data_IF_605120996386
#
_entry.id   IF_605120996386
#
_cell.length_a   1.000
_cell.length_b   1.000
_cell.length_c   1.000
_cell.angle_alpha   90.00
_cell.angle_beta   90.00
_cell.angle_gamma   90.00
#
_symmetry.space_group_name_H-M   'P 1'
#
loop_
_entity.id
_entity.type
_entity.pdbx_description
1 polymer ?
#
# COMPACT_ATOMS: atom_id res chain seq x y z
N UNK A 1 -11.45 16.98 -7.09
CA UNK A 1 -9.49 16.39 -7.33
C UNK A 1 -9.38 15.10 -8.09
N UNK A 2 -8.25 15.11 -8.45
CA UNK A 2 -7.90 14.36 -9.53
C UNK A 2 -7.29 12.88 -8.88
N UNK A 3 -8.25 11.59 -8.62
CA UNK A 3 -8.06 10.76 -7.20
C UNK A 3 -7.71 9.38 -8.37
N UNK A 4 -6.61 8.91 -7.84
CA UNK A 4 -6.49 7.29 -8.25
C UNK A 4 -7.11 6.63 -7.62
N UNK A 5 -7.96 5.58 -8.37
CA UNK A 5 -8.64 4.81 -7.33
C UNK A 5 -7.97 3.20 -8.39
N UNK A 6 -6.96 2.76 -7.27
CA UNK A 6 -6.25 1.49 -7.64
C UNK A 6 -5.86 0.21 -6.37
N UNK A 7 -5.75 -0.91 -6.70
CA UNK A 7 -5.66 -1.87 -5.99
C UNK A 7 -5.36 -3.15 -6.40
N UNK A 8 -5.85 -4.41 -5.57
CA UNK A 8 -5.83 -5.57 -5.99
C UNK A 8 -6.26 -6.24 -7.10
N UNK A 9 -5.57 -6.68 -7.63
CA UNK A 9 -6.45 -7.27 -9.29
C UNK A 9 -7.17 -8.47 -8.62
N UNK A 10 -7.47 -8.91 -7.74
CA UNK A 10 -8.29 -10.29 -7.27
C UNK A 10 -9.29 -9.61 -6.61
N UNK A 11 -9.43 -8.41 -5.51
CA UNK A 11 -10.57 -7.96 -5.57
C UNK A 11 -11.42 -7.45 -6.03
N UNK A 12 -13.00 -7.93 -6.05
CA UNK A 12 -13.57 -7.88 -6.93
C UNK A 12 -15.21 -7.63 -5.74
N UNK A 13 -14.84 -6.81 -4.57
CA UNK A 13 -16.01 -6.38 -3.81
C UNK A 13 -15.93 -5.26 -4.35
N UNK A 14 -17.57 -5.14 -5.15
CA UNK A 14 -17.51 -3.15 -5.47
C UNK A 14 -18.07 -2.20 -4.62
N UNK A 15 -18.57 -2.78 -3.40
CA UNK A 15 -19.57 -2.07 -1.91
C UNK A 15 -18.40 -1.93 -0.67
N UNK A 16 -17.20 -2.62 -0.94
CA UNK A 16 -15.77 -2.27 0.05
C UNK A 16 -15.13 -1.62 -0.87
N UNK A 17 -15.10 -0.96 -2.22
CA UNK A 17 -14.49 -0.18 -2.98
C UNK A 17 -15.37 1.14 -2.51
N UNK A 18 -16.90 1.15 -2.90
CA UNK A 18 -17.46 2.49 -2.66
C UNK A 18 -17.77 3.39 -1.04
N UNK A 19 -17.53 2.03 -0.06
CA UNK A 19 -17.26 2.32 1.11
C UNK A 19 -15.65 2.96 1.40
N UNK A 20 -14.90 2.65 0.43
CA UNK A 20 -13.56 2.89 0.99
C UNK A 20 -13.35 4.66 0.20
N UNK A 21 -14.47 4.84 -1.00
CA UNK A 21 -14.19 6.42 -1.75
C UNK A 21 -15.20 6.88 -1.11
N UNK A 22 -15.96 6.68 0.39
CA UNK A 22 -17.21 7.52 1.04
C UNK A 22 -15.94 7.69 1.91
N UNK A 23 -15.46 6.77 2.51
CA UNK A 23 -14.24 6.97 3.67
C UNK A 23 -13.34 7.96 3.49
N UNK A 24 -13.13 8.61 2.29
CA UNK A 24 -11.73 8.95 1.98
C UNK A 24 -11.93 10.64 1.81
N UNK A 25 -13.55 10.89 1.67
CA UNK A 25 -13.91 12.33 1.70
C UNK A 25 -13.64 13.42 0.83
N UNK A 26 -12.93 12.38 -0.03
CA UNK A 26 -12.24 13.36 -1.42
C UNK A 26 -13.67 13.51 -2.38
N UNK A 27 -13.39 14.74 -2.92
CA UNK A 27 -14.52 15.25 -3.36
C UNK A 27 -13.96 14.96 -5.33
N UNK A 28 -14.12 13.91 -5.41
CA UNK A 28 -13.77 13.44 -7.01
C UNK A 28 -14.00 14.27 -8.05
N UNK A 29 -13.24 14.63 -9.18
CA UNK A 29 -13.65 15.47 -9.99
C UNK A 29 -13.12 14.36 -11.34
N UNK A 30 -12.25 13.88 -11.07
CA UNK A 30 -11.68 12.64 -12.07
C UNK A 30 -11.26 11.51 -12.01
N UNK A 31 -11.29 10.48 -12.25
CA UNK A 31 -10.72 9.33 -11.72
C UNK A 31 -9.63 8.82 -12.68
N UNK A 32 -8.41 8.53 -12.34
CA UNK A 32 -6.99 7.98 -12.99
C UNK A 32 -7.64 6.66 -12.60
N UNK A 33 -6.74 5.90 -13.36
CA UNK A 33 -7.18 4.18 -13.28
C UNK A 33 -5.98 3.89 -14.21
N UNK A 34 -5.57 2.71 -13.87
CA UNK A 34 -4.51 2.01 -14.49
C UNK A 34 -5.02 1.14 -15.72
N UNK A 35 -6.56 0.51 -15.91
CA UNK A 35 -7.12 -0.01 -16.72
C UNK A 35 -6.10 -1.97 -16.19
N UNK A 36 -6.20 -1.73 -15.46
CA UNK A 36 -6.25 -3.53 -14.61
C UNK A 36 -7.30 -3.85 -14.11
N UNK A 37 -7.39 -5.12 -13.88
CA UNK A 37 -8.92 -6.05 -13.77
C UNK A 37 -9.02 -5.77 -12.35
N UNK A 38 -9.86 -6.02 -11.16
CA UNK A 38 -10.13 -5.65 -9.94
C UNK A 38 -10.55 -4.58 -9.75
N UNK A 39 -9.73 -3.63 -8.30
CA UNK A 39 -10.27 -2.81 -8.16
C UNK A 39 -10.13 -1.51 -9.24
N UNK A 40 -8.97 -1.18 -9.84
CA UNK A 40 -9.14 -1.00 -11.04
C UNK A 40 -10.67 -0.64 -12.29
N UNK A 41 -10.79 -1.67 -12.27
CA UNK A 41 -11.95 -2.21 -13.28
C UNK A 41 -13.01 -1.97 -12.71
N UNK A 42 -13.34 -1.57 -11.15
CA UNK A 42 -13.99 -1.29 -10.06
C UNK A 42 -14.60 0.43 -9.59
N UNK A 43 -13.33 0.52 -9.78
CA UNK A 43 -13.17 2.05 -9.40
C UNK A 43 -13.38 2.56 -11.20
N UNK A 44 -13.20 2.11 -12.56
CA UNK A 44 -13.43 2.80 -13.64
C UNK A 44 -15.33 2.62 -13.71
N UNK A 45 -15.55 1.86 -12.99
CA UNK A 45 -17.17 1.14 -13.19
C UNK A 45 -17.77 2.43 -12.11
N UNK A 46 -16.94 2.84 -10.87
CA UNK A 46 -17.50 4.03 -9.90
C UNK A 46 -17.77 4.60 -11.03
N UNK A 47 -16.68 5.57 -11.75
CA UNK A 47 -16.44 6.80 -12.26
C UNK A 47 -17.77 7.03 -13.25
N UNK A 48 -18.00 5.71 -14.09
CA UNK A 48 -19.11 5.82 -15.02
C UNK A 48 -20.43 5.96 -14.12
N UNK A 49 -20.81 5.61 -13.21
CA UNK A 49 -22.13 5.33 -12.67
C UNK A 49 -22.28 6.24 -11.95
N UNK A 50 -21.42 7.37 -11.49
CA UNK A 50 -21.32 8.30 -11.33
C UNK A 50 -21.15 10.09 -12.44
N UNK A 51 -20.77 9.43 -13.16
CA UNK A 51 -20.75 10.10 -14.00
C UNK A 51 -19.21 11.13 -13.90
N UNK A 52 -18.33 10.96 -13.48
CA UNK A 52 -17.19 11.28 -13.18
C UNK A 52 -16.18 11.03 -14.49
N UNK A 53 -15.73 11.75 -14.58
CA UNK A 53 -14.23 11.85 -15.91
C UNK A 53 -13.32 10.56 -16.18
N UNK A 54 -12.97 9.79 -16.66
CA UNK A 54 -11.84 8.44 -15.93
C UNK A 54 -10.62 9.45 -16.98
N UNK A 55 -9.42 8.86 -17.08
CA UNK A 55 -8.14 8.79 -17.69
C UNK A 55 -7.50 7.77 -17.25
N UNK A 56 -7.70 6.40 -17.92
CA UNK A 56 -6.83 5.37 -18.07
C UNK A 56 -5.13 5.89 -18.54
N UNK A 57 -4.18 5.30 -17.34
CA UNK A 57 -2.66 5.07 -17.72
C UNK A 57 -2.63 3.64 -18.00
N UNK A 58 -2.66 3.41 -19.42
CA UNK A 58 -1.85 2.02 -19.76
C UNK A 58 -0.62 1.57 -20.00
N UNK A 59 0.08 0.83 -19.46
CA UNK A 59 1.47 0.52 -19.40
C UNK A 59 1.59 0.22 -20.40
N UNK A 60 2.87 0.76 -21.15
CA UNK A 60 3.73 0.72 -22.36
C UNK A 60 4.49 -0.51 -22.08
N UNK A 61 4.31 -1.64 -22.18
CA UNK A 61 4.96 -3.09 -22.26
C UNK A 61 5.51 -3.52 -23.47
N UNK A 62 5.64 -2.84 -24.44
CA UNK A 62 6.65 -2.99 -26.04
C UNK A 62 7.88 -2.16 -25.64
N UNK A 63 7.68 -0.62 -25.41
CA UNK A 63 8.49 0.07 -24.99
C UNK A 63 9.17 -0.36 -23.62
N UNK A 64 8.70 -0.40 -22.98
CA UNK A 64 9.42 -0.69 -21.63
C UNK A 64 9.90 -1.96 -20.85
N UNK A 65 9.02 -3.68 -21.69
CA UNK A 65 8.87 -4.34 -20.76
C UNK A 65 8.50 -4.55 -19.23
N UNK A 66 9.13 -5.36 -18.38
CA UNK A 66 8.54 -5.71 -16.92
C UNK A 66 8.85 -4.08 -16.41
N UNK A 67 9.32 -3.33 -16.55
CA UNK A 67 9.14 -1.97 -15.31
C UNK A 67 8.07 -1.09 -16.00
N UNK A 68 7.60 -1.36 -17.10
CA UNK A 68 6.21 -0.52 -17.88
C UNK A 68 5.42 -0.15 -16.93
N UNK A 69 4.94 -0.90 -16.13
CA UNK A 69 3.89 -1.05 -14.52
C UNK A 69 4.17 -0.19 -13.74
N UNK A 70 5.70 0.04 -13.45
CA UNK A 70 6.28 0.96 -12.31
C UNK A 70 6.21 2.15 -12.75
N UNK A 71 6.78 2.41 -14.31
CA UNK A 71 6.64 3.61 -14.87
C UNK A 71 5.58 4.14 -14.97
N UNK A 72 4.63 3.39 -15.27
CA UNK A 72 3.08 3.92 -15.58
C UNK A 72 2.95 4.54 -14.38
N UNK A 73 2.86 3.31 -12.92
CA UNK A 73 2.22 3.78 -11.57
C UNK A 73 3.20 5.61 -11.58
N UNK A 74 4.49 5.61 -11.81
CA UNK A 74 5.31 7.09 -11.21
C UNK A 74 4.26 8.18 -11.74
N UNK A 75 4.32 7.63 -13.24
CA UNK A 75 3.50 8.60 -14.15
C UNK A 75 2.46 8.96 -13.60
N UNK A 76 1.20 8.19 -13.41
CA UNK A 76 -0.28 8.30 -12.75
C UNK A 76 0.23 9.47 -11.35
N UNK A 77 0.48 8.51 -10.46
CA UNK A 77 1.05 9.06 -9.00
C UNK A 77 1.17 10.87 -9.25
N UNK A 78 2.51 11.29 -10.17
CA UNK A 78 2.81 12.50 -10.45
C UNK A 78 1.77 13.32 -10.67
N UNK A 79 0.88 13.08 -11.33
CA UNK A 79 -0.27 13.69 -12.50
C UNK A 79 -1.80 13.62 -11.71
N UNK A 80 -1.76 12.98 -10.38
CA UNK A 80 -3.03 12.99 -9.25
C UNK A 80 -2.86 13.64 -7.95
N UNK A 81 -4.16 14.30 -7.13
CA UNK A 81 -4.19 15.00 -6.42
C UNK A 81 -4.20 14.22 -5.37
N UNK A 82 -4.76 12.82 -5.37
CA UNK A 82 -5.09 12.11 -4.23
C UNK A 82 -4.90 10.30 -4.92
N UNK A 83 -5.15 9.30 -3.99
CA UNK A 83 -5.13 8.23 -4.28
C UNK A 83 -6.14 7.33 -3.00
N UNK A 84 -7.54 6.73 -3.81
CA UNK A 84 -8.06 5.56 -3.07
C UNK A 84 -7.22 4.64 -3.09
N UNK A 85 -6.64 3.69 -2.26
CA UNK A 85 -6.62 2.05 -2.45
C UNK A 85 -6.86 1.35 -1.60
N UNK A 86 -7.47 0.16 -2.08
CA UNK A 86 -8.11 -1.23 -2.08
C UNK A 86 -7.35 -1.84 -1.98
N UNK A 87 -7.12 -2.31 -0.90
CA UNK A 87 -5.47 -3.71 -0.72
C UNK A 87 -6.10 -4.72 -0.58
N UNK A 88 -5.13 -6.13 -0.24
CA UNK A 88 -4.99 -7.53 0.18
C UNK A 88 -4.20 -7.48 1.11
N UNK A 89 -3.07 -6.41 1.07
CA UNK A 89 -1.93 -6.45 2.31
C UNK A 89 -0.66 -7.43 0.98
N UNK A 90 -0.91 -7.59 0.10
CA UNK A 90 0.44 -8.44 -0.31
C UNK A 90 0.40 -8.12 -1.68
N UNK A 91 -0.43 -7.37 -2.74
CA UNK A 91 -0.50 -7.53 -4.17
C UNK A 91 0.99 -6.91 -4.14
N UNK A 92 1.99 -7.02 -5.12
CA UNK A 92 3.40 -6.41 -5.65
C UNK A 92 2.71 -4.68 -6.61
N UNK A 93 1.44 -5.22 -7.16
CA UNK A 93 1.26 -3.94 -8.02
C UNK A 93 0.60 -2.71 -7.18
N UNK A 94 -0.54 -3.40 -6.34
CA UNK A 94 -0.74 -2.19 -5.24
C UNK A 94 0.27 -1.35 -4.29
N UNK A 95 1.15 -2.53 -3.99
CA UNK A 95 2.09 -1.98 -2.63
C UNK A 95 3.14 -0.73 -3.93
N UNK A 96 3.41 -1.65 -4.88
CA UNK A 96 4.30 -0.81 -5.93
C UNK A 96 3.69 0.59 -6.21
N UNK A 97 2.35 1.04 -6.77
CA UNK A 97 1.18 2.30 -6.36
C UNK A 97 1.61 2.94 -5.21
N UNK A 98 0.76 2.24 -4.17
CA UNK A 98 1.14 3.14 -2.92
C UNK A 98 2.44 3.75 -2.28
N UNK A 99 3.58 3.12 -2.94
CA UNK A 99 4.74 3.22 -3.16
C UNK A 99 5.15 4.71 -3.35
N UNK A 100 5.07 4.99 -4.86
CA UNK A 100 5.07 5.82 -6.12
C UNK A 100 3.99 7.19 -5.68
N UNK A 101 2.69 7.10 -4.88
CA UNK A 101 1.75 7.81 -4.74
C UNK A 101 2.59 8.69 -3.41
N UNK A 102 2.92 7.87 -2.61
CA UNK A 102 4.09 8.31 -1.12
C UNK A 102 4.95 9.16 -1.68
N UNK A 103 5.58 9.10 -2.36
CA UNK A 103 6.64 9.59 -3.03
C UNK A 103 5.97 11.04 -3.89
N UNK A 104 5.47 10.78 -4.43
CA UNK A 104 4.79 11.80 -4.96
C UNK A 104 4.12 13.24 -4.24
N UNK A 105 3.63 12.14 -2.47
CA UNK A 105 3.18 12.98 -1.72
C UNK A 105 1.74 13.80 -1.67
N UNK A 106 1.14 13.33 -2.43
CA UNK A 106 -0.57 13.14 -2.54
C UNK A 106 -1.22 12.01 -1.71
N UNK A 107 -2.43 12.78 -1.15
CA UNK A 107 -3.66 12.47 -0.44
C UNK A 107 -3.91 10.75 -0.58
N UNK A 108 -3.57 10.25 0.42
CA UNK A 108 -3.69 8.48 0.35
C UNK A 108 -4.67 8.27 1.30
N UNK A 109 -5.55 7.75 0.94
CA UNK A 109 -7.08 6.69 1.70
C UNK A 109 -6.28 5.85 1.08
N UNK A 110 -6.28 4.55 2.30
CA UNK A 110 -5.66 3.21 2.45
C UNK A 110 -6.73 2.23 3.15
N UNK A 111 -7.24 1.28 2.48
CA UNK A 111 -8.56 0.28 3.12
C UNK A 111 -7.88 -0.98 2.74
N UNK A 112 -7.97 -1.98 3.67
CA UNK A 112 -7.49 -2.96 3.10
C UNK A 112 -8.66 -3.89 3.41
N UNK A 113 -8.67 -5.02 2.74
CA UNK A 113 -10.16 -5.82 2.54
C UNK A 113 -9.90 -7.15 2.37
N UNK A 114 -10.30 -8.38 3.19
CA UNK A 114 -9.93 -9.51 3.10
C UNK A 114 -8.72 -10.12 4.21
N UNK A 115 -8.81 -9.35 5.13
CA UNK A 115 -7.61 -9.19 6.23
C UNK A 115 -8.26 -10.68 7.32
N UNK A 116 -7.86 -11.65 6.67
CA UNK A 116 -7.65 -12.84 7.23
C UNK A 116 -7.56 -12.53 9.26
N UNK A 117 -8.60 -12.46 9.83
CA UNK A 117 -8.16 -12.16 11.29
C UNK A 117 -7.05 -13.25 12.16
N UNK A 118 -7.12 -14.82 11.32
CA UNK A 118 -6.89 -15.86 12.28
C UNK A 118 -4.94 -15.88 11.65
N UNK A 119 -5.00 -15.19 10.00
CA UNK A 119 -3.60 -14.91 9.69
C UNK A 119 -2.90 -13.76 10.59
N UNK A 120 -3.66 -12.44 10.85
CA UNK A 120 -3.17 -11.77 11.64
C UNK A 120 -2.72 -11.72 12.91
N UNK A 121 -3.98 -13.11 13.74
CA UNK A 121 -3.60 -13.33 14.74
C UNK A 121 -2.45 -14.29 14.84
N UNK A 122 -2.04 -15.20 13.91
CA UNK A 122 -1.50 -15.94 14.37
C UNK A 122 0.36 -15.02 14.04
N UNK A 123 0.11 -13.94 13.13
CA UNK A 123 1.35 -13.42 12.79
C UNK A 123 2.12 -12.41 14.11
N UNK A 124 0.64 -12.13 14.61
CA UNK A 124 1.17 -11.37 15.93
C UNK A 124 1.69 -12.16 17.23
N UNK A 125 0.91 -13.45 17.13
CA UNK A 125 1.81 -14.39 18.16
C UNK A 125 3.41 -15.04 17.55
N UNK A 126 3.50 -14.83 15.69
CA UNK A 126 4.74 -15.12 15.97
C UNK A 126 6.15 -14.09 16.48
N UNK A 127 5.66 -12.88 15.97
CA UNK A 127 6.36 -11.86 16.81
C UNK A 127 6.34 -11.80 17.65
N UNK A 128 5.23 -11.81 18.62
CA UNK A 128 5.07 -11.91 20.45
C UNK A 128 6.50 -12.97 20.66
N UNK A 129 5.74 -14.16 20.12
CA UNK A 129 6.97 -14.92 20.43
C UNK A 129 8.59 -15.47 20.35
N UNK A 130 8.84 -14.64 19.36
CA UNK A 130 10.09 -14.11 18.55
C UNK A 130 11.12 -13.03 19.93
N UNK A 131 9.91 -11.87 20.19
CA UNK A 131 10.16 -10.83 21.54
C UNK A 131 10.55 -11.26 22.12
N UNK A 132 9.43 -11.96 23.18
CA UNK A 132 9.68 -12.46 23.88
C UNK A 132 10.37 -13.56 24.52
N UNK A 133 10.96 -14.01 23.56
CA UNK A 133 12.19 -15.15 23.61
C UNK A 133 13.50 -14.26 23.96
N UNK A 134 13.71 -13.08 24.19
CA UNK A 134 14.73 -12.42 23.94
C UNK A 134 15.62 -12.23 22.79
N UNK A 135 15.21 -12.06 21.70
CA UNK A 135 15.87 -12.74 20.33
C UNK A 135 15.70 -10.97 18.99
N UNK A 136 14.75 -10.45 19.26
CA UNK A 136 15.05 -9.28 18.84
C UNK A 136 13.78 -8.39 18.66
N UNK A 137 13.95 -7.23 18.03
CA UNK A 137 13.10 -6.16 17.96
C UNK A 137 12.37 -5.77 16.59
N UNK A 138 11.73 -5.51 15.90
CA UNK A 138 10.81 -4.75 14.87
C UNK A 138 11.61 -3.07 14.76
N UNK A 139 12.11 -2.99 13.51
CA UNK A 139 12.89 -1.90 12.84
C UNK A 139 12.12 -1.59 11.47
N UNK A 140 11.99 -0.66 11.21
CA UNK A 140 11.52 0.33 10.11
C UNK A 140 12.77 0.84 9.17
N UNK A 141 13.18 0.34 8.51
CA UNK A 141 14.79 0.57 7.41
C UNK A 141 14.38 0.21 6.16
N UNK A 142 14.46 1.90 5.15
CA UNK A 142 14.66 1.49 3.72
C UNK A 142 13.03 1.41 3.06
N UNK A 143 12.12 2.08 4.18
CA UNK A 143 10.44 1.82 3.21
C UNK A 143 9.70 0.29 3.67
N UNK A 144 10.84 -0.28 4.71
CA UNK A 144 10.26 -1.81 4.84
C UNK A 144 10.77 -2.06 6.55
N UNK A 145 9.82 -2.81 7.44
CA UNK A 145 10.08 -3.86 8.28
C UNK A 145 10.46 -4.66 8.44
N UNK A 146 11.65 -5.29 9.28
CA UNK A 146 12.92 -6.20 9.38
C UNK A 146 13.03 -6.52 10.89
N UNK A 147 13.23 -7.15 10.84
CA UNK A 147 14.00 -7.65 12.83
C UNK A 147 15.65 -6.98 12.66
N UNK A 148 15.94 -6.28 13.96
CA UNK A 148 16.91 -5.59 14.20
C UNK A 148 18.05 -6.23 13.75
N UNK A 149 17.74 -7.66 14.52
CA UNK A 149 19.19 -8.65 14.21
C UNK A 149 18.34 -9.89 13.63
N UNK A 150 18.95 -9.94 12.39
CA UNK A 150 18.06 -11.42 11.48
C UNK A 150 18.37 -12.44 12.20
N UNK A 151 17.61 -13.16 12.90
CA UNK A 151 18.36 -14.53 13.13
C UNK A 151 17.54 -15.87 12.54
N UNK A 152 18.25 -16.98 12.35
CA UNK A 152 17.89 -18.02 11.52
C UNK A 152 16.62 -18.58 11.49
N UNK A 153 16.16 -18.18 12.51
CA UNK A 153 14.72 -18.33 13.33
C UNK A 153 13.66 -17.19 13.43
N UNK A 154 14.00 -16.38 12.89
CA UNK A 154 12.94 -14.86 12.94
C UNK A 154 11.64 -15.31 11.89
N UNK A 155 10.71 -15.07 12.26
CA UNK A 155 9.48 -15.13 11.56
C UNK A 155 9.51 -14.62 10.20
N UNK A 156 9.17 -14.29 9.27
CA UNK A 156 8.89 -13.53 7.79
C UNK A 156 8.01 -12.98 8.08
N UNK A 157 8.08 -11.29 8.12
CA UNK A 157 7.31 -10.30 8.00
C UNK A 157 6.53 -9.51 6.75
N UNK A 158 5.83 -9.02 7.08
CA UNK A 158 5.63 -8.15 5.74
C UNK A 158 4.98 -6.95 6.49
N UNK A 159 5.58 -5.89 5.47
CA UNK A 159 4.83 -4.17 5.82
C UNK A 159 3.74 -3.99 6.06
N UNK A 160 2.43 -5.12 5.57
CA UNK A 160 1.56 -5.09 5.56
C UNK A 160 1.15 -5.64 7.04
N UNK A 161 1.39 -6.43 7.13
CA UNK A 161 1.10 -7.77 7.97
C UNK A 161 1.96 -6.28 9.59
N UNK A 162 2.41 -6.09 9.86
CA UNK A 162 2.98 -4.91 10.85
C UNK A 162 2.01 -4.32 10.90
N UNK A 163 2.25 -2.89 9.62
CA UNK A 163 1.08 -1.89 9.72
C UNK A 163 -0.55 -2.10 10.24
N UNK A 164 -1.14 -3.12 9.62
CA UNK A 164 -2.31 -4.00 10.43
C UNK A 164 -2.44 -3.96 11.51
N UNK A 165 -1.62 -4.47 11.74
CA UNK A 165 -1.55 -5.30 13.47
C UNK A 165 -1.16 -4.06 14.49
N UNK A 166 0.05 -2.86 13.73
CA UNK A 166 -0.26 -1.78 14.38
C UNK A 166 -1.59 -0.85 14.24
N UNK A 167 -2.19 -0.42 13.21
CA UNK A 167 -3.25 0.46 13.12
C UNK A 167 -4.18 -0.33 14.14
N UNK A 168 -4.60 -2.19 14.49
CA UNK A 168 -5.40 -2.49 15.22
C UNK A 168 -4.93 -1.95 16.30
N UNK A 169 -3.82 -1.93 16.84
CA UNK A 169 -3.58 -1.88 18.29
C UNK A 169 -2.97 -3.13 18.80
N UNK A 170 -2.63 -4.18 17.77
CA UNK A 170 -2.31 -5.82 18.21
C UNK A 170 -1.20 -5.74 18.71
N UNK A 171 -0.07 -5.05 18.05
CA UNK A 171 1.34 -4.85 18.19
C UNK A 171 1.84 -3.68 19.25
N UNK A 172 2.57 -3.94 21.09
CA UNK A 172 3.14 -3.02 21.53
C UNK A 172 3.74 -2.39 20.87
N UNK A 173 4.36 -0.91 21.02
CA UNK A 173 5.03 0.30 20.75
C UNK A 173 6.48 -0.52 21.30
N UNK A 174 6.81 -1.24 22.17
CA UNK A 174 8.15 -1.91 22.86
C UNK A 174 8.33 -3.26 22.12
N UNK A 175 7.58 -3.56 21.44
CA UNK A 175 7.93 -4.48 19.95
C UNK A 175 8.51 -3.67 18.78
N UNK A 176 8.29 -2.70 18.53
CA UNK A 176 9.11 -1.88 16.67
C UNK A 176 9.97 -0.46 17.76
N UNK A 177 10.56 -0.03 16.77
CA UNK A 177 11.19 0.86 16.53
C UNK A 177 11.17 1.72 15.05
N UNK A 178 10.50 2.88 14.51
CA UNK A 178 10.25 3.79 13.44
C UNK A 178 12.02 3.77 14.14
N UNK A 179 13.11 3.79 13.14
CA UNK A 179 14.50 4.52 12.76
C UNK A 179 14.06 5.63 11.77
N UNK A 180 14.36 6.71 12.44
CA UNK A 180 14.04 8.11 11.53
C UNK A 180 15.45 7.82 10.65
N UNK A 181 15.56 8.31 9.33
CA UNK A 181 16.55 8.20 7.58
C UNK A 181 17.42 9.52 8.74
N UNK A 182 18.43 8.82 9.17
CA UNK A 182 19.86 9.15 9.68
C UNK A 182 20.18 10.99 7.85
N UNK A 183 19.78 11.91 8.06
CA UNK A 183 20.19 13.22 7.07
C UNK A 183 21.59 12.66 6.87
N UNK A 184 21.22 12.02 4.87
CA UNK A 184 22.56 12.35 4.49
C UNK A 184 23.53 13.56 4.49
N UNK A 185 24.61 13.22 5.47
CA UNK A 185 25.64 14.16 5.18
C UNK A 185 26.55 14.25 3.75
N UNK A 186 25.64 15.34 3.18
CA UNK A 186 26.37 15.79 2.30
C UNK A 186 27.55 16.16 2.50
N UNK A 187 28.45 14.50 1.86
CA UNK A 187 30.26 14.89 1.46
C UNK A 187 30.25 15.84 -0.05
N UNK A 188 30.40 17.34 0.34
CA UNK A 188 31.45 17.62 -0.38
C UNK A 188 32.36 17.39 -0.57
N UNK A 189 32.94 16.88 -1.68
CA UNK A 189 34.01 17.04 -2.46
C UNK A 189 33.88 17.69 -3.80
#
# INVERSE_FOLDING_TARGET
MKVIIAGSRHIEDYDALCAAIDASGFEITEVYSGGCRGVDAMGERWAAENNIPLRQFPADWAAHGRIAGELRNREMARAADAMVILWDGKSPGASCMFREASRAGIRIHNQVHGLDMAELESTEQAIMSHYWSGRDRLIYVEDHWSWEHLGDDAPVITNIAVENLKALGMLEEVVFRALKPVPEAHHRH
#
